data_IF_484616921009
#
_entry.id   IF_484616921009
#
_cell.length_a   1.000
_cell.length_b   1.000
_cell.length_c   1.000
_cell.angle_alpha   90.00
_cell.angle_beta   90.00
_cell.angle_gamma   90.00
#
_symmetry.space_group_name_H-M   'P 1'
#
loop_
_entity.id
_entity.type
_entity.pdbx_description
1 polymer ?
#
# COMPACT_ATOMS: atom_id res chain seq x y z
N UNK A 1 -12.32 -14.58 76.03
CA UNK A 1 -11.98 -13.28 74.97
C UNK A 1 -10.90 -13.88 74.20
N UNK A 2 -11.34 -14.14 72.84
CA UNK A 2 -9.91 -14.70 72.37
C UNK A 2 -9.77 -13.57 71.11
N UNK A 3 -8.88 -12.99 71.14
CA UNK A 3 -8.51 -12.02 70.03
C UNK A 3 -7.84 -13.05 68.87
N UNK A 4 -8.97 -12.11 67.45
CA UNK A 4 -8.40 -13.09 66.44
C UNK A 4 -6.80 -12.69 65.66
N UNK A 5 -6.12 -13.62 64.68
CA UNK A 5 -4.76 -13.36 64.38
C UNK A 5 -4.56 -12.73 63.26
N UNK A 6 -3.94 -11.73 63.38
CA UNK A 6 -3.05 -11.15 62.36
C UNK A 6 -3.15 -11.92 60.88
N UNK A 7 -3.75 -11.77 60.05
CA UNK A 7 -3.24 -12.65 58.49
C UNK A 7 -1.93 -11.35 58.40
N UNK A 8 -0.87 -12.29 58.16
CA UNK A 8 0.50 -12.00 57.56
C UNK A 8 0.35 -11.84 55.72
N UNK A 9 0.21 -10.47 55.66
CA UNK A 9 0.33 -9.95 54.35
C UNK A 9 2.16 -10.78 53.86
N UNK A 10 1.82 -11.49 53.02
CA UNK A 10 2.79 -12.64 52.10
C UNK A 10 3.48 -11.36 51.06
N UNK A 11 4.25 -10.49 51.28
CA UNK A 11 4.56 -9.49 50.37
C UNK A 11 5.51 -10.17 49.29
N UNK A 12 4.95 -10.02 47.96
CA UNK A 12 5.42 -10.71 46.94
C UNK A 12 6.48 -9.85 46.35
N UNK A 13 7.34 -10.83 46.64
CA UNK A 13 8.86 -10.16 46.18
C UNK A 13 8.94 -9.92 45.11
N UNK A 14 9.09 -8.52 44.48
CA UNK A 14 9.41 -8.19 43.16
C UNK A 14 10.96 -9.18 42.95
N UNK A 15 10.65 -10.11 41.47
CA UNK A 15 12.02 -10.37 41.15
C UNK A 15 12.35 -9.69 40.03
N UNK A 16 13.23 -9.39 39.83
CA UNK A 16 13.28 -8.36 38.49
C UNK A 16 14.18 -8.93 37.68
N UNK A 17 14.54 -10.33 37.59
CA UNK A 17 14.55 -11.59 36.82
C UNK A 17 13.72 -11.64 36.07
N UNK A 18 12.60 -11.90 36.57
CA UNK A 18 11.67 -12.08 36.02
C UNK A 18 10.62 -10.99 34.95
N UNK A 19 11.18 -9.66 35.67
CA UNK A 19 10.62 -7.91 35.12
C UNK A 19 11.55 -8.16 33.79
N UNK A 20 12.86 -8.35 33.72
CA UNK A 20 13.82 -8.69 32.32
C UNK A 20 13.65 -9.68 31.30
N UNK A 21 13.28 -10.76 31.97
CA UNK A 21 12.68 -11.82 30.74
C UNK A 21 11.24 -11.49 30.27
N UNK A 22 10.68 -10.59 30.89
CA UNK A 22 9.15 -10.50 30.00
C UNK A 22 9.60 -9.21 29.38
N UNK A 23 10.57 -8.20 29.48
CA UNK A 23 10.51 -7.21 28.86
C UNK A 23 11.21 -7.58 27.46
N UNK A 24 12.28 -8.51 27.88
CA UNK A 24 13.37 -8.90 26.46
C UNK A 24 12.63 -10.05 25.70
N UNK A 25 11.42 -10.67 25.97
CA UNK A 25 10.42 -10.96 25.13
C UNK A 25 9.41 -10.45 24.43
N UNK A 26 9.25 -9.71 25.33
CA UNK A 26 8.01 -8.10 24.97
C UNK A 26 9.37 -7.31 23.54
N UNK A 27 10.17 -6.99 23.63
CA UNK A 27 10.94 -6.54 22.54
C UNK A 27 11.30 -7.47 21.61
N UNK A 28 11.88 -8.36 21.64
CA UNK A 28 11.89 -9.59 20.59
C UNK A 28 10.88 -9.75 19.53
N UNK A 29 9.39 -9.73 20.89
CA UNK A 29 7.96 -10.07 19.71
C UNK A 29 7.63 -8.69 19.09
N UNK A 30 8.46 -7.16 19.17
CA UNK A 30 8.10 -6.22 18.49
C UNK A 30 9.33 -6.25 17.54
N UNK A 31 10.40 -6.49 17.63
CA UNK A 31 11.08 -6.54 16.70
C UNK A 31 10.77 -7.71 15.66
N UNK A 32 10.20 -8.66 15.58
CA UNK A 32 9.78 -9.42 14.59
C UNK A 32 8.63 -8.81 13.95
N UNK A 33 7.70 -8.59 14.99
CA UNK A 33 6.47 -7.92 14.50
C UNK A 33 6.61 -7.02 13.06
N UNK A 34 8.09 -6.19 13.41
CA UNK A 34 8.36 -4.96 13.04
C UNK A 34 9.05 -5.10 11.04
N UNK A 35 9.84 -6.50 11.04
CA UNK A 35 10.14 -6.85 10.22
C UNK A 35 9.31 -7.75 9.35
N UNK A 36 8.56 -8.30 9.88
CA UNK A 36 7.42 -8.78 9.06
C UNK A 36 6.34 -7.62 8.85
N UNK A 37 6.14 -6.70 9.21
CA UNK A 37 5.41 -5.53 8.76
C UNK A 37 6.04 -4.95 7.51
N UNK A 38 7.39 -4.39 7.37
CA UNK A 38 8.26 -4.26 6.30
C UNK A 38 8.45 -5.17 4.73
N UNK A 39 8.35 -6.48 5.50
CA UNK A 39 8.19 -7.74 4.56
C UNK A 39 6.61 -7.55 4.18
N UNK A 40 5.44 -7.42 4.62
CA UNK A 40 4.15 -7.39 4.12
C UNK A 40 4.10 -6.39 3.03
N UNK A 41 4.51 -4.64 3.68
CA UNK A 41 4.95 -3.78 2.31
C UNK A 41 5.66 -4.22 1.18
N UNK A 42 6.63 -4.83 0.85
CA UNK A 42 7.76 -5.20 -0.06
C UNK A 42 6.36 -5.99 -0.32
N UNK A 43 5.90 -6.89 -0.11
CA UNK A 43 5.37 -8.01 -0.79
C UNK A 43 3.94 -7.35 -1.22
N UNK A 44 3.82 -6.37 -1.03
CA UNK A 44 2.43 -5.46 -1.56
C UNK A 44 3.02 -4.86 -2.77
N UNK A 45 4.11 -4.28 -2.60
CA UNK A 45 4.64 -3.87 -3.97
C UNK A 45 4.69 -4.60 -4.81
N UNK A 46 5.17 -5.68 -4.52
CA UNK A 46 5.14 -7.05 -5.76
C UNK A 46 4.15 -7.04 -6.65
N UNK A 47 3.18 -7.48 -5.48
CA UNK A 47 1.37 -7.90 -6.36
C UNK A 47 0.99 -6.47 -6.84
N UNK A 48 1.42 -5.16 -6.28
CA UNK A 48 0.93 -4.28 -7.38
C UNK A 48 1.65 -3.60 -8.87
N UNK A 49 3.00 -4.56 -8.95
CA UNK A 49 3.76 -4.39 -9.95
C UNK A 49 3.43 -5.12 -11.01
N UNK A 50 2.75 -5.87 -10.53
CA UNK A 50 1.80 -7.08 -11.85
C UNK A 50 0.20 -6.20 -12.23
N UNK A 51 0.39 -5.14 -11.43
CA UNK A 51 -0.97 -5.34 -11.40
C UNK A 51 -1.40 -4.02 -13.43
N UNK A 52 -0.50 -3.77 -13.43
CA UNK A 52 0.23 -2.86 -15.29
C UNK A 52 -0.25 -3.62 -15.94
N UNK A 53 0.56 -5.47 -15.72
CA UNK A 53 0.79 -6.23 -16.78
C UNK A 53 -0.94 -7.13 -17.27
N UNK A 54 -1.37 -7.03 -16.08
CA UNK A 54 -3.03 -7.31 -15.82
C UNK A 54 -3.95 -6.37 -16.58
N UNK A 55 -3.48 -5.17 -16.40
CA UNK A 55 -4.34 -4.30 -17.05
C UNK A 55 -4.45 -4.17 -18.23
N UNK A 56 -2.57 -4.19 -19.10
CA UNK A 56 -2.53 -4.17 -20.29
C UNK A 56 -3.25 -5.31 -21.26
N UNK A 57 -3.43 -6.33 -20.61
CA UNK A 57 -4.56 -7.58 -21.08
C UNK A 57 -6.26 -7.16 -20.94
N UNK A 58 -5.94 -7.01 -19.98
CA UNK A 58 -7.45 -6.39 -19.67
C UNK A 58 -8.16 -5.40 -21.07
N UNK A 59 -7.64 -4.23 -21.19
CA UNK A 59 -7.54 -3.72 -21.70
C UNK A 59 -7.87 -3.97 -23.48
N UNK A 60 -7.24 -5.04 -23.97
CA UNK A 60 -7.91 -5.51 -25.32
C UNK A 60 -9.33 -5.56 -25.31
N UNK A 61 -9.91 -6.36 -24.24
CA UNK A 61 -11.41 -5.84 -24.95
C UNK A 61 -12.33 -5.21 -23.55
N UNK A 62 -11.88 -4.62 -22.60
CA UNK A 62 -12.43 -4.09 -21.32
C UNK A 62 -12.15 -2.60 -21.85
N UNK A 63 -13.10 -1.59 -21.22
CA UNK A 63 -12.74 -0.01 -20.90
C UNK A 63 -12.19 -0.06 -19.75
N UNK A 64 -11.38 1.04 -19.35
CA UNK A 64 -10.70 1.48 -17.59
C UNK A 64 -12.03 0.96 -16.67
N UNK A 65 -13.29 1.84 -16.81
CA UNK A 65 -14.26 1.77 -16.10
C UNK A 65 -14.76 -0.02 -15.51
N UNK A 66 -14.69 -0.55 -16.76
CA UNK A 66 -15.18 -1.50 -16.51
C UNK A 66 -14.20 -2.69 -15.98
N UNK A 67 -12.79 -2.55 -16.15
CA UNK A 67 -11.33 -3.50 -15.89
C UNK A 67 -11.46 -3.12 -14.36
N UNK A 68 -11.70 -1.75 -14.08
CA UNK A 68 -11.84 -0.97 -12.35
C UNK A 68 -12.55 -2.08 -11.85
N UNK A 69 -13.62 -1.84 -11.79
CA UNK A 69 -15.16 -2.36 -11.43
C UNK A 69 -14.99 -4.02 -11.33
N UNK A 70 -14.45 -4.92 -12.31
CA UNK A 70 -14.46 -6.57 -12.43
C UNK A 70 -13.47 -6.78 -11.37
N UNK A 71 -12.31 -5.89 -11.29
CA UNK A 71 -10.70 -6.08 -10.98
C UNK A 71 -11.10 -5.87 -9.09
N UNK A 72 -12.34 -5.35 -8.86
CA UNK A 72 -12.79 -4.82 -7.51
C UNK A 72 -13.50 -5.58 -7.19
N UNK A 73 -14.38 -6.11 -8.21
CA UNK A 73 -15.69 -7.47 -7.75
C UNK A 73 -14.92 -8.68 -7.54
N UNK A 74 -14.09 -8.92 -8.04
CA UNK A 74 -13.31 -10.20 -7.90
C UNK A 74 -12.45 -10.33 -6.38
N UNK A 75 -11.55 -8.54 -6.24
CA UNK A 75 -11.55 -8.95 -4.82
C UNK A 75 -11.89 -8.46 -3.67
N UNK A 76 -13.69 -7.96 -3.65
CA UNK A 76 -14.65 -8.13 -2.79
C UNK A 76 -14.52 -9.59 -2.41
N UNK A 77 -15.02 -10.61 -3.73
CA UNK A 77 -15.31 -11.60 -3.80
C UNK A 77 -14.09 -12.59 -3.31
N UNK A 78 -12.99 -12.50 -3.23
CA UNK A 78 -11.72 -12.93 -2.55
C UNK A 78 -11.63 -12.41 -1.15
N UNK A 79 -12.42 -11.72 -0.67
CA UNK A 79 -12.30 -11.03 1.10
C UNK A 79 -13.59 -11.82 1.69
N UNK A 80 -14.75 -11.80 0.84
CA UNK A 80 -16.13 -12.08 1.73
C UNK A 80 -15.89 -13.43 2.43
N UNK A 81 -14.92 -14.59 2.02
CA UNK A 81 -15.14 -15.55 3.33
C UNK A 81 -13.85 -15.33 4.32
N UNK A 82 -13.57 -13.90 4.69
CA UNK A 82 -12.38 -13.61 5.78
C UNK A 82 -13.12 -12.29 6.77
N UNK A 83 -14.32 -11.90 6.18
CA UNK A 83 -15.42 -10.46 7.04
C UNK A 83 -15.59 -10.65 8.27
N UNK A 84 -15.03 -9.67 8.49
CA UNK A 84 -15.21 -9.87 10.51
C UNK A 84 -16.37 -8.68 10.55
N UNK A 85 -16.96 -9.07 11.38
CA UNK A 85 -18.19 -7.77 11.87
C UNK A 85 -17.68 -6.64 12.23
N UNK A 86 -18.13 -5.58 11.35
CA UNK A 86 -17.77 -4.36 11.76
C UNK A 86 -18.14 -3.67 13.34
N UNK A 87 -16.87 -3.29 13.85
CA UNK A 87 -17.44 -2.62 15.20
C UNK A 87 -17.14 -0.63 15.18
N UNK A 88 -17.17 -0.55 14.00
CA UNK A 88 -17.24 1.16 14.15
C UNK A 88 -18.77 1.89 14.46
N UNK A 89 -18.13 2.94 15.30
CA UNK A 89 -18.80 3.52 15.50
C UNK A 89 -19.37 4.32 14.49
N UNK A 90 -20.87 5.30 14.00
CA UNK A 90 -20.98 6.33 13.37
C UNK A 90 -20.02 7.10 12.76
N UNK A 91 -19.03 7.79 13.79
CA UNK A 91 -18.05 8.46 13.27
C UNK A 91 -17.13 8.00 12.32
N UNK A 92 -16.70 6.64 12.92
CA UNK A 92 -16.17 6.12 12.10
C UNK A 92 -16.13 5.54 10.78
N UNK A 93 -17.60 5.16 10.55
CA UNK A 93 -18.21 4.69 9.43
C UNK A 93 -18.20 6.32 8.09
N UNK A 94 -18.13 7.18 8.84
CA UNK A 94 -18.19 8.01 8.14
C UNK A 94 -16.61 8.78 7.43
N UNK A 95 -15.93 8.13 8.32
CA UNK A 95 -14.76 8.46 7.88
C UNK A 95 -13.72 7.60 6.86
N UNK A 96 -14.44 6.16 7.24
CA UNK A 96 -13.82 5.12 6.10
C UNK A 96 -14.64 4.87 4.75
N UNK A 97 -16.17 5.32 4.66
CA UNK A 97 -16.52 5.92 3.87
C UNK A 97 -15.55 7.10 2.72
N UNK A 98 -15.36 7.96 3.73
CA UNK A 98 -14.93 8.94 2.99
C UNK A 98 -13.36 8.39 2.31
N UNK A 99 -12.72 7.98 3.09
CA UNK A 99 -11.03 6.89 2.89
C UNK A 99 -11.72 5.82 1.09
N UNK A 100 -12.73 5.13 2.11
CA UNK A 100 -13.04 4.16 0.48
C UNK A 100 -13.38 5.13 -0.67
N UNK A 101 -13.94 5.98 -0.81
CA UNK A 101 -14.22 7.00 -1.73
C UNK A 101 -13.43 7.91 -3.05
N UNK A 102 -12.29 8.25 -1.88
CA UNK A 102 -11.33 9.01 -2.04
C UNK A 102 -10.33 7.59 -2.80
N UNK A 103 -10.05 6.42 -2.38
CA UNK A 103 -9.19 5.74 -2.68
C UNK A 103 -9.34 4.47 -3.43
N UNK A 104 -11.18 4.46 -4.06
CA UNK A 104 -11.45 3.36 -4.69
C UNK A 104 -11.86 3.84 -6.24
N UNK A 105 -13.01 4.83 -6.28
CA UNK A 105 -13.51 5.46 -7.51
C UNK A 105 -12.98 6.47 -7.64
N UNK A 106 -13.02 7.10 -6.90
CA UNK A 106 -11.02 8.98 -7.42
C UNK A 106 -10.41 7.86 -7.91
N UNK A 107 -9.55 8.06 -6.28
CA UNK A 107 -8.14 7.36 -7.43
C UNK A 107 -7.55 6.63 -8.15
N UNK A 108 -8.58 5.31 -8.33
CA UNK A 108 -8.44 4.34 -9.55
C UNK A 108 -8.85 4.92 -10.93
N UNK A 109 -10.22 5.47 -10.71
CA UNK A 109 -10.95 6.17 -12.07
C UNK A 109 -9.51 7.44 -12.84
N UNK A 110 -8.93 8.15 -11.61
CA UNK A 110 -8.55 9.38 -12.65
C UNK A 110 -7.00 8.86 -12.82
N UNK A 111 -6.58 7.95 -11.83
CA UNK A 111 -4.70 6.88 -12.26
C UNK A 111 -5.20 6.50 -13.51
N UNK A 112 -6.27 5.14 -13.76
CA UNK A 112 -6.12 4.89 -15.38
C UNK A 112 -6.79 5.67 -16.58
N UNK A 113 -7.62 6.81 -15.99
CA UNK A 113 -8.05 7.55 -17.41
C UNK A 113 -6.31 8.96 -17.25
N UNK A 114 -5.98 8.73 -16.65
CA UNK A 114 -4.15 9.66 -16.66
C UNK A 114 -3.62 8.48 -17.58
N UNK A 115 -3.14 7.16 -17.20
CA UNK A 115 -2.84 5.82 -18.00
C UNK A 115 -2.98 5.85 -19.39
N UNK A 116 -4.18 6.14 -19.50
CA UNK A 116 -5.21 6.22 -21.03
C UNK A 116 -4.75 7.42 -22.00
N UNK A 117 -4.24 8.66 -21.16
CA UNK A 117 -3.93 9.45 -21.87
C UNK A 117 -2.02 9.67 -22.02
N UNK A 118 -1.33 8.86 -21.29
CA UNK A 118 0.15 8.98 -21.27
C UNK A 118 0.76 7.60 -21.49
N UNK A 119 1.91 7.42 -21.56
CA UNK A 119 2.80 6.19 -21.66
C UNK A 119 3.04 5.58 -20.11
N UNK A 120 2.96 3.89 -20.51
CA UNK A 120 3.20 3.79 -19.01
C UNK A 120 4.22 3.42 -18.26
N UNK A 121 5.82 4.12 -18.72
CA UNK A 121 6.57 4.60 -18.59
C UNK A 121 6.23 5.65 -17.83
N UNK A 122 5.93 6.43 -18.16
CA UNK A 122 5.08 7.88 -18.08
C UNK A 122 4.42 8.14 -16.28
N UNK A 123 3.63 7.18 -16.44
CA UNK A 123 2.63 6.87 -15.32
C UNK A 123 3.33 6.04 -14.29
N UNK A 124 4.43 5.29 -14.73
CA UNK A 124 5.11 4.58 -13.55
C UNK A 124 5.86 5.25 -12.93
N UNK A 125 6.66 6.70 -13.88
CA UNK A 125 7.45 7.56 -13.15
C UNK A 125 6.43 8.54 -12.18
N UNK A 126 5.39 8.80 -12.30
CA UNK A 126 4.66 9.73 -11.75
C UNK A 126 3.94 9.16 -10.22
N UNK A 127 3.71 7.40 -10.40
CA UNK A 127 3.31 6.67 -9.51
C UNK A 127 4.44 6.41 -8.40
N UNK A 128 5.64 6.61 -9.06
CA UNK A 128 7.01 6.49 -8.17
C UNK A 128 7.26 7.36 -7.57
N UNK A 129 6.42 8.95 -7.40
CA UNK A 129 6.64 10.33 -6.32
C UNK A 129 5.73 9.49 -5.27
N UNK A 130 5.03 8.66 -5.09
CA UNK A 130 4.26 8.21 -4.31
C UNK A 130 4.38 7.72 -3.09
N UNK A 131 6.31 7.49 -3.10
CA UNK A 131 7.31 7.23 -1.26
C UNK A 131 7.16 8.64 -0.85
N UNK A 132 7.59 9.55 -1.73
CA UNK A 132 7.64 11.27 -1.15
C UNK A 132 6.72 12.03 -0.87
N UNK A 133 5.33 11.71 -1.74
CA UNK A 133 4.02 11.98 -1.40
C UNK A 133 3.43 11.56 0.41
N UNK A 134 3.94 10.15 0.48
CA UNK A 134 3.63 9.87 1.43
C UNK A 134 4.25 10.13 2.71
N UNK A 135 5.83 10.04 2.76
CA UNK A 135 6.53 10.70 3.70
C UNK A 135 6.01 11.92 4.23
N UNK A 136 6.27 12.77 3.01
CA UNK A 136 5.85 14.27 3.66
C UNK A 136 4.30 14.72 4.32
N UNK A 137 3.14 13.73 3.49
CA UNK A 137 1.62 13.43 4.33
C UNK A 137 1.63 12.73 5.53
N UNK A 138 2.56 11.51 5.80
CA UNK A 138 2.68 11.03 7.24
C UNK A 138 3.08 12.23 8.10
N UNK A 139 4.42 12.99 7.88
CA UNK A 139 5.36 13.37 8.51
C UNK A 139 4.61 14.81 8.89
N UNK A 140 3.72 15.59 7.75
CA UNK A 140 2.78 16.47 7.73
C UNK A 140 1.22 16.59 8.73
N UNK A 141 0.82 15.32 8.76
CA UNK A 141 -0.74 14.63 8.78
C UNK A 141 -0.94 13.56 10.11
N UNK A 142 -0.26 12.68 9.98
CA UNK A 142 -0.34 12.08 10.96
C UNK A 142 0.64 12.41 12.16
N UNK A 143 2.01 13.07 12.42
CA UNK A 143 2.36 13.26 13.43
C UNK A 143 3.71 12.34 13.26
N UNK A 144 4.46 11.79 12.09
CA UNK A 144 5.08 10.90 12.01
C UNK A 144 6.43 11.41 12.14
N UNK A 145 7.69 11.02 12.36
CA UNK A 145 9.14 11.73 12.05
C UNK A 145 9.68 10.92 11.26
N UNK A 146 10.45 11.84 10.52
CA UNK A 146 11.28 10.96 9.69
C UNK A 146 12.68 11.67 9.63
N UNK A 147 13.75 10.63 10.41
CA UNK A 147 15.43 11.56 10.49
C UNK A 147 15.82 12.12 9.32
N UNK A 148 17.27 12.93 8.98
CA UNK A 148 17.52 12.62 7.96
C UNK A 148 18.38 11.78 7.14
N UNK A 149 18.44 10.66 7.95
CA UNK A 149 18.65 9.13 7.37
C UNK A 149 17.64 8.68 6.25
N UNK A 150 16.72 8.45 6.95
CA UNK A 150 15.15 8.59 6.30
C UNK A 150 15.28 9.10 5.06
N UNK A 151 15.00 10.24 5.19
CA UNK A 151 14.83 11.08 3.53
C UNK A 151 15.97 11.36 2.94
N UNK A 152 17.16 11.10 3.08
CA UNK A 152 18.20 10.56 2.08
C UNK A 152 17.76 9.27 1.83
N UNK A 153 17.45 8.26 2.56
CA UNK A 153 17.51 6.80 1.62
C UNK A 153 15.95 6.61 0.34
N UNK A 154 15.07 7.50 1.52
CA UNK A 154 13.75 8.18 0.35
C UNK A 154 14.13 8.93 -1.13
N UNK A 155 15.13 9.57 -0.60
CA UNK A 155 15.43 10.41 -1.91
C UNK A 155 16.44 9.52 -2.89
N UNK A 156 16.81 8.21 -2.68
CA UNK A 156 18.03 7.62 -2.91
C UNK A 156 16.96 6.33 -3.39
N UNK A 157 16.00 6.12 -3.03
CA UNK A 157 15.25 5.45 -3.64
C UNK A 157 14.33 5.48 -4.86
N UNK A 158 13.97 7.32 -4.76
CA UNK A 158 13.15 7.68 -5.86
C UNK A 158 14.22 8.40 -7.33
N UNK A 159 15.24 8.11 -7.05
CA UNK A 159 16.27 8.50 -8.12
C UNK A 159 17.36 7.25 -8.68
N UNK A 160 16.88 6.02 -7.62
CA UNK A 160 17.09 4.58 -8.15
C UNK A 160 15.74 4.34 -9.18
N UNK A 161 14.56 4.52 -8.75
CA UNK A 161 13.60 4.28 -9.59
C UNK A 161 13.68 5.16 -10.48
N UNK A 162 13.72 6.31 -10.77
CA UNK A 162 14.06 7.45 -12.17
C UNK A 162 14.96 6.74 -13.24
N UNK A 163 16.23 6.56 -12.12
CA UNK A 163 17.34 6.23 -13.28
C UNK A 163 16.78 4.47 -13.73
N UNK A 164 16.13 3.37 -13.25
CA UNK A 164 15.29 2.52 -13.93
C UNK A 164 14.40 3.19 -14.83
N UNK A 165 13.52 3.93 -14.97
CA UNK A 165 12.51 4.42 -15.80
C UNK A 165 13.24 5.25 -16.74
N UNK A 166 14.16 5.60 -16.64
CA UNK A 166 15.21 6.70 -18.02
C UNK A 166 15.99 5.64 -18.51
N UNK A 167 16.79 4.17 -18.03
CA UNK A 167 17.34 3.37 -19.28
C UNK A 167 15.87 2.76 -19.70
N UNK A 168 15.19 2.41 -18.81
CA UNK A 168 13.97 1.69 -19.70
C UNK A 168 13.54 2.48 -21.34
N UNK A 169 13.18 3.42 -20.89
CA UNK A 169 12.58 4.37 -21.59
C UNK A 169 12.83 4.83 -23.15
N UNK A 170 14.67 4.61 -23.02
CA UNK A 170 15.20 5.30 -24.65
C UNK A 170 14.76 4.51 -26.01
N UNK A 171 13.83 3.86 -25.99
CA UNK A 171 13.45 3.30 -27.23
C UNK A 171 11.77 3.37 -27.59
N UNK A 172 11.30 4.35 -26.45
CA UNK A 172 9.89 4.36 -26.85
C UNK A 172 9.53 6.27 -27.22
N UNK A 173 9.55 6.24 -28.34
CA UNK A 173 9.41 7.50 -29.17
C UNK A 173 7.75 7.49 -29.32
N UNK A 174 7.11 8.30 -27.97
CA UNK A 174 5.53 9.09 -27.81
C UNK A 174 6.21 9.80 -26.98
N UNK A 175 6.13 11.30 -26.61
CA UNK A 175 6.12 12.08 -25.58
C UNK A 175 4.92 11.67 -24.79
N UNK A 176 4.38 11.42 -23.42
CA UNK A 176 3.59 11.69 -22.53
C UNK A 176 3.53 12.37 -22.78
N UNK A 177 1.64 12.69 -22.09
CA UNK A 177 0.23 13.87 -22.71
C UNK A 177 0.81 14.57 -21.12
N UNK A 178 0.78 15.53 -20.81
CA UNK A 178 1.44 16.32 -19.53
C UNK A 178 0.03 16.07 -18.75
N UNK A 179 -1.49 16.06 -19.02
CA UNK A 179 -2.68 15.96 -18.61
C UNK A 179 -2.59 14.56 -17.86
N UNK A 180 -2.04 13.70 -18.72
CA UNK A 180 -2.20 12.08 -18.20
C UNK A 180 -1.68 11.91 -16.96
N UNK A 181 -0.04 12.74 -17.22
CA UNK A 181 1.21 13.15 -16.26
C UNK A 181 0.28 13.44 -14.65
N UNK A 182 -0.17 14.89 -15.25
CA UNK A 182 -0.72 15.13 -14.15
C UNK A 182 -2.20 14.83 -13.21
N UNK A 183 -2.57 13.92 -13.98
CA UNK A 183 -3.96 12.86 -13.55
C UNK A 183 -3.21 11.77 -12.50
N UNK A 184 -2.13 11.31 -12.84
CA UNK A 184 -1.66 10.02 -12.21
C UNK A 184 -1.33 10.88 -10.85
N UNK A 185 -0.41 11.74 -10.93
CA UNK A 185 0.50 12.58 -9.55
C UNK A 185 -0.93 13.03 -8.58
N UNK A 186 -1.99 13.54 -9.15
CA UNK A 186 -3.52 14.00 -8.61
C UNK A 186 -3.87 12.53 -8.14
N UNK A 187 -3.68 11.45 -8.71
CA UNK A 187 -4.25 10.15 -8.19
C UNK A 187 -3.40 10.02 -6.87
N UNK A 188 -2.12 10.16 -6.83
CA UNK A 188 -1.23 9.81 -5.60
C UNK A 188 -2.11 10.86 -4.60
N UNK A 189 -2.34 11.62 -4.59
CA UNK A 189 -2.86 12.82 -3.58
C UNK A 189 -4.04 11.91 -2.73
N UNK A 190 -5.01 11.68 -3.68
CA UNK A 190 -6.22 10.41 -3.20
C UNK A 190 -5.54 9.53 -2.53
N UNK A 191 -4.70 9.02 -3.12
CA UNK A 191 -4.29 7.62 -2.30
C UNK A 191 -3.68 7.71 -0.87
N UNK A 192 -3.02 9.31 -1.23
CA UNK A 192 -2.18 9.53 0.36
C UNK A 192 -3.74 9.48 1.48
N UNK A 193 -4.19 10.42 1.42
CA UNK A 193 -5.48 10.58 2.34
C UNK A 193 -6.18 9.10 2.42
N UNK A 194 -6.17 8.11 1.64
CA UNK A 194 -6.77 6.92 1.81
C UNK A 194 -5.98 5.92 2.60
N UNK A 195 -4.62 6.54 2.66
CA UNK A 195 -3.45 5.46 3.14
C UNK A 195 -3.73 6.12 4.88
N UNK A 196 -3.34 7.36 4.96
CA UNK A 196 -3.37 7.93 6.35
C UNK A 196 -4.23 7.72 7.09
N UNK A 197 -5.97 7.97 6.84
CA UNK A 197 -7.13 7.76 6.94
C UNK A 197 -7.10 6.01 7.44
N UNK A 198 -6.91 5.00 6.66
CA UNK A 198 -6.92 3.92 7.30
C UNK A 198 -6.00 3.43 8.06
N UNK A 199 -4.79 3.74 8.31
CA UNK A 199 -3.76 4.11 8.79
C UNK A 199 -4.26 4.78 10.20
N UNK A 200 -4.93 5.76 10.48
CA UNK A 200 -5.56 6.23 11.59
C UNK A 200 -6.99 5.39 12.45
N UNK A 201 -7.52 4.77 11.80
CA UNK A 201 -8.67 3.95 11.85
C UNK A 201 -7.72 2.35 12.62
N UNK A 202 -6.69 2.14 12.21
CA UNK A 202 -6.41 0.99 12.41
C UNK A 202 -5.59 1.71 13.89
N UNK A 203 -4.82 2.93 14.23
CA UNK A 203 -4.68 3.22 15.35
C UNK A 203 -5.57 3.43 16.66
N UNK A 204 -6.43 3.18 16.18
CA UNK A 204 -8.08 3.72 16.88
C UNK A 204 -8.86 2.14 17.26
N UNK A 205 -7.85 1.06 17.10
CA UNK A 205 -8.40 0.00 17.69
C UNK A 205 -8.89 -0.94 16.55
N UNK A 206 -9.28 -0.58 15.24
CA UNK A 206 -9.65 -1.71 14.28
C UNK A 206 -8.52 -2.39 13.65
N UNK A 207 -8.82 -3.50 13.69
CA UNK A 207 -8.15 -4.65 12.79
C UNK A 207 -7.84 -4.49 11.42
N UNK A 208 -6.67 -4.36 10.64
CA UNK A 208 -6.46 -4.28 9.32
C UNK A 208 -6.87 -4.99 8.28
N UNK A 209 -7.38 -5.83 9.25
CA UNK A 209 -8.34 -6.95 7.92
C UNK A 209 -9.85 -6.05 8.29
N UNK A 210 -10.68 -5.39 9.16
CA UNK A 210 -11.87 -4.81 9.19
C UNK A 210 -11.81 -3.60 8.15
N UNK A 211 -10.69 -2.82 8.46
CA UNK A 211 -10.47 -1.54 7.56
C UNK A 211 -10.21 -1.69 6.20
N UNK A 212 -9.84 -3.23 5.74
CA UNK A 212 -9.52 -3.66 4.22
C UNK A 212 -10.79 -3.59 3.83
N UNK A 213 -11.56 -5.23 4.37
CA UNK A 213 -12.48 -5.46 3.99
C UNK A 213 -13.40 -4.50 3.58
N UNK A 214 -14.00 -4.00 4.95
CA UNK A 214 -15.53 -2.75 4.42
C UNK A 214 -15.03 -1.55 4.00
N UNK A 215 -13.79 -0.98 3.81
CA UNK A 215 -13.05 0.00 2.68
C UNK A 215 -13.12 -0.42 1.42
N UNK A 216 -12.65 -1.89 1.06
CA UNK A 216 -13.01 -2.59 -0.24
C UNK A 216 -14.26 -2.91 -1.19
N UNK A 217 -15.49 -3.46 0.06
CA UNK A 217 -16.65 -3.31 0.03
C UNK A 217 -17.56 -2.41 -0.43
N UNK A 218 -17.65 -1.11 0.45
CA UNK A 218 -18.03 0.33 0.52
C UNK A 218 -17.55 0.97 -0.81
N UNK A 219 -16.33 1.22 -1.22
CA UNK A 219 -15.84 1.73 -2.22
C UNK A 219 -15.98 0.98 -3.48
N UNK A 220 -15.92 -0.54 -3.42
CA UNK A 220 -16.66 -1.17 -4.43
C UNK A 220 -17.46 -0.77 -5.09
N UNK A 221 -18.88 -0.91 -3.94
CA UNK A 221 -20.41 -0.27 -3.96
C UNK A 221 -20.34 1.42 -5.17
N UNK A 222 -19.71 2.15 -3.96
CA UNK A 222 -19.45 3.36 -4.93
C UNK A 222 -18.84 2.91 -6.08
N UNK A 223 -17.83 2.48 -6.58
CA UNK A 223 -17.48 2.19 -7.61
C UNK A 223 -18.82 1.75 -9.05
N UNK A 224 -19.38 0.71 -8.14
CA UNK A 224 -20.26 0.52 -9.27
C UNK A 224 -21.32 1.00 -9.92
N UNK A 225 -21.85 2.27 -8.51
CA UNK A 225 -22.67 3.00 -8.44
C UNK A 225 -22.41 3.93 -9.94
N UNK A 226 -21.11 4.65 -10.17
CA UNK A 226 -20.17 5.14 -10.75
C UNK A 226 -20.19 4.62 -12.19
N UNK A 227 -19.87 3.30 -12.06
CA UNK A 227 -19.50 2.81 -13.87
C UNK A 227 -21.13 2.89 -14.19
N UNK A 228 -21.93 2.19 -13.55
CA UNK A 228 -23.25 1.62 -14.11
C UNK A 228 -24.16 2.97 -14.75
N UNK A 229 -23.81 3.94 -13.79
CA UNK A 229 -24.57 5.20 -14.54
C UNK A 229 -23.77 5.82 -15.36
N UNK A 230 -22.21 5.95 -15.88
CA UNK A 230 -21.78 6.77 -16.52
C UNK A 230 -21.45 5.93 -17.74
N UNK A 231 -21.24 4.64 -17.90
CA UNK A 231 -20.53 3.51 -18.72
C UNK A 231 -21.46 1.99 -18.72
N UNK A 232 -22.53 1.87 -18.52
CA UNK A 232 -23.65 1.04 -18.29
C UNK A 232 -23.32 0.20 -18.09
N UNK A 233 -23.57 -1.41 -18.23
CA UNK A 233 -23.56 -2.55 -17.72
C UNK A 233 -22.00 -3.08 -18.35
N UNK A 234 -21.09 -3.29 -17.47
CA UNK A 234 -20.18 -4.28 -18.35
C UNK A 234 -19.92 -5.82 -18.68
N UNK A 235 -19.48 -5.81 -20.15
CA UNK A 235 -19.61 -6.81 -20.89
C UNK A 235 -19.05 -8.30 -20.38
N UNK A 236 -20.15 -9.26 -20.54
CA UNK A 236 -19.81 -10.46 -19.81
C UNK A 236 -19.23 -11.43 -20.93
N UNK A 237 -19.80 -11.21 -22.35
CA UNK A 237 -19.91 -12.02 -23.38
C UNK A 237 -18.55 -11.99 -23.98
N UNK A 238 -17.77 -12.68 -25.05
CA UNK A 238 -16.68 -12.06 -25.51
C UNK A 238 -15.52 -11.46 -25.18
N UNK A 239 -15.33 -11.93 -23.77
CA UNK A 239 -13.86 -11.05 -22.87
C UNK A 239 -12.96 -12.16 -22.76
N UNK A 240 -13.30 -13.05 -23.55
CA UNK A 240 -12.38 -14.39 -23.61
C UNK A 240 -12.05 -14.97 -22.00
N UNK A 241 -11.34 -16.31 -22.12
CA UNK A 241 -10.78 -17.14 -20.89
C UNK A 241 -9.86 -16.09 -19.67
N UNK A 242 -8.57 -15.90 -21.10
CA UNK A 242 -7.41 -15.16 -20.62
C UNK A 242 -7.60 -13.57 -19.88
N UNK A 243 -8.46 -12.94 -20.36
CA UNK A 243 -8.74 -12.03 -20.03
C UNK A 243 -9.33 -11.90 -18.92
N UNK A 244 -10.59 -12.61 -18.35
CA UNK A 244 -11.17 -13.01 -16.86
C UNK A 244 -10.33 -13.58 -15.97
N UNK A 245 -9.00 -14.15 -16.59
CA UNK A 245 -7.64 -14.75 -15.58
C UNK A 245 -7.23 -13.79 -15.04
N UNK A 246 -6.87 -12.72 -15.73
CA UNK A 246 -5.51 -11.53 -16.02
C UNK A 246 -6.81 -10.61 -14.79
N UNK A 247 -8.44 -10.16 -15.16
CA UNK A 247 -9.29 -9.64 -14.49
C UNK A 247 -9.15 -10.27 -12.95
N UNK A 248 -9.20 -11.29 -12.91
CA UNK A 248 -9.40 -12.08 -11.72
C UNK A 248 -7.72 -12.40 -10.53
N UNK A 249 -7.03 -12.39 -11.23
CA UNK A 249 -5.40 -12.22 -10.55
C UNK A 249 -5.28 -10.91 -10.21
N UNK A 250 -5.57 -9.75 -11.42
CA UNK A 250 -5.62 -8.19 -10.71
C UNK A 250 -6.47 -7.97 -9.25
N UNK A 251 -7.50 -8.66 -9.34
CA UNK A 251 -8.61 -8.39 -8.10
C UNK A 251 -8.38 -8.99 -7.09
N UNK A 252 -7.64 -10.24 -6.96
CA UNK A 252 -7.37 -11.07 -5.80
C UNK A 252 -5.67 -10.81 -5.29
N UNK A 253 -5.17 -10.96 -6.20
CA UNK A 253 -3.47 -10.30 -5.95
C UNK A 253 -3.08 -9.11 -5.46
N UNK A 254 -3.44 -8.27 -6.84
CA UNK A 254 -3.07 -6.95 -6.74
C UNK A 254 -4.04 -5.73 -5.89
N UNK A 255 -5.09 -6.41 -5.69
CA UNK A 255 -6.31 -5.58 -5.02
C UNK A 255 -6.33 -6.32 -3.51
N UNK A 256 -7.15 -7.30 -3.48
CA UNK A 256 -7.61 -7.61 -2.22
C UNK A 256 -5.89 -8.45 -0.90
N UNK A 257 -5.10 -9.15 -1.98
CA UNK A 257 -4.35 -9.32 -1.25
C UNK A 257 -3.02 -8.33 -0.73
N UNK A 258 -2.59 -7.76 -2.01
CA UNK A 258 -1.87 -6.74 -1.90
C UNK A 258 -2.55 -5.66 -0.54
N UNK A 259 -3.61 -4.93 -0.70
CA UNK A 259 -4.23 -4.03 0.18
C UNK A 259 -4.36 -4.64 1.63
N UNK A 260 -4.38 -5.84 1.75
CA UNK A 260 -4.34 -6.43 3.06
C UNK A 260 -3.18 -6.51 4.06
N UNK A 261 -2.44 -6.91 3.25
CA UNK A 261 -0.84 -7.08 3.55
C UNK A 261 -0.24 -5.57 3.47
N UNK A 262 -0.38 -4.61 2.63
CA UNK A 262 -0.14 -3.20 3.22
C UNK A 262 -0.31 -2.92 4.30
N UNK A 263 -2.21 -2.70 4.07
CA UNK A 263 -3.05 -2.25 5.41
C UNK A 263 -2.09 -3.01 6.73
N UNK A 264 -2.01 -4.31 6.94
CA UNK A 264 -1.27 -5.22 8.06
C UNK A 264 0.17 -4.88 7.88
N UNK A 265 0.90 -4.49 7.71
CA UNK A 265 2.18 -3.61 7.51
C UNK A 265 2.35 -2.08 7.74
N UNK A 266 1.49 -1.55 7.48
CA UNK A 266 1.48 -0.26 7.94
C UNK A 266 0.93 0.41 9.76
N UNK A 267 0.57 -1.30 9.96
CA UNK A 267 0.04 -1.34 11.57
C UNK A 267 1.20 -1.56 12.45
N UNK A 268 1.96 -1.79 11.62
CA UNK A 268 3.08 -2.40 12.72
C UNK A 268 4.50 -1.69 12.14
N UNK A 269 4.42 -0.60 11.00
CA UNK A 269 5.48 0.27 10.98
C UNK A 269 5.06 1.55 10.69
N UNK A 270 5.53 2.33 10.83
CA UNK A 270 5.43 3.52 10.44
C UNK A 270 5.06 4.01 8.53
N UNK A 271 3.98 4.63 8.31
CA UNK A 271 3.53 4.85 6.90
C UNK A 271 4.79 5.57 5.86
N UNK A 272 5.48 6.16 7.17
CA UNK A 272 6.54 7.24 5.78
C UNK A 272 7.68 6.00 5.61
N UNK A 273 7.96 5.16 6.32
CA UNK A 273 9.12 4.30 6.35
C UNK A 273 8.93 2.96 5.46
N UNK A 274 7.10 2.89 5.53
CA UNK A 274 6.99 1.86 4.81
C UNK A 274 6.66 1.97 3.26
N UNK A 275 6.72 3.50 2.73
CA UNK A 275 6.76 3.81 2.00
C UNK A 275 7.64 3.60 0.73
N UNK A 276 8.92 3.65 1.03
CA UNK A 276 10.14 3.06 0.25
C UNK A 276 9.85 1.88 -0.71
N UNK A 277 9.25 1.18 -0.01
CA UNK A 277 8.72 -0.36 -0.16
C UNK A 277 7.86 -0.40 -1.77
N UNK A 278 6.90 1.33 -2.20
CA UNK A 278 5.87 1.88 -2.74
C UNK A 278 7.12 1.61 -4.52
N UNK A 279 8.53 1.87 -4.24
CA UNK A 279 9.04 1.84 -5.38
C UNK A 279 9.18 0.36 -6.10
N UNK A 280 9.08 -0.40 -5.10
CA UNK A 280 9.39 -1.66 -5.92
C UNK A 280 8.27 -1.92 -7.12
N UNK A 281 7.22 -1.38 -6.78
CA UNK A 281 5.76 -0.90 -7.80
C UNK A 281 6.59 -1.24 -9.29
N UNK A 282 7.00 0.48 -9.24
CA UNK A 282 7.48 0.80 -10.97
C UNK A 282 9.08 -0.25 -11.26
N UNK A 283 9.53 -0.13 -10.05
CA UNK A 283 10.89 -0.91 -10.61
C UNK A 283 11.06 -2.38 -10.60
N UNK A 284 9.78 -3.18 -10.37
CA UNK A 284 9.65 -4.44 -11.19
C UNK A 284 8.44 -4.30 -12.03
N UNK A 285 7.57 -3.36 -12.25
CA UNK A 285 7.32 -2.94 -13.81
C UNK A 285 7.56 -2.92 -14.92
N UNK A 286 8.58 -2.10 -15.09
CA UNK A 286 9.97 -1.77 -15.28
C UNK A 286 10.37 -3.15 -15.95
N UNK A 287 11.44 -3.71 -15.41
CA UNK A 287 11.91 -5.31 -15.30
C UNK A 287 10.92 -6.28 -15.95
N UNK A 288 9.82 -6.31 -15.74
CA UNK A 288 8.64 -7.16 -16.04
C UNK A 288 7.89 -6.50 -17.86
N UNK A 289 8.63 -5.05 -18.11
CA UNK A 289 8.41 -4.40 -19.01
C UNK A 289 9.42 -5.05 -20.25
N UNK A 290 10.63 -5.13 -19.63
CA UNK A 290 11.68 -5.82 -20.36
C UNK A 290 11.16 -7.06 -20.48
N UNK A 291 11.55 -7.63 -20.10
CA UNK A 291 11.52 -9.25 -19.98
C UNK A 291 10.23 -9.24 -21.28
N UNK A 292 8.74 -9.04 -21.26
CA UNK A 292 7.83 -9.19 -22.13
C UNK A 292 8.00 -8.45 -23.36
N UNK A 293 8.79 -7.71 -23.54
CA UNK A 293 8.93 -6.28 -24.94
C UNK A 293 9.94 -6.48 -25.54
N UNK A 294 11.33 -7.64 -24.73
CA UNK A 294 12.09 -8.22 -25.22
C UNK A 294 13.35 -6.85 -25.25
N UNK A 295 13.43 -5.94 -24.20
CA UNK A 295 13.96 -4.97 -24.24
C UNK A 295 15.65 -5.14 -23.61
N UNK A 296 16.61 -4.46 -23.45
CA UNK A 296 17.81 -5.26 -23.04
C UNK A 296 18.10 -4.24 -21.41
N UNK A 297 18.08 -5.16 -20.26
CA UNK A 297 18.56 -4.14 -19.30
C UNK A 297 19.58 -3.18 -19.34
N UNK A 298 19.66 -2.01 -19.29
CA UNK A 298 21.04 -1.05 -19.26
C UNK A 298 21.28 -0.90 -17.71
N UNK A 299 22.80 -0.54 -17.46
CA UNK A 299 23.20 0.04 -16.38
C UNK A 299 22.51 0.19 -15.04
N UNK A 300 21.83 1.63 -16.20
CA UNK A 300 21.12 2.07 -15.26
C UNK A 300 19.62 1.14 -14.10
N UNK A 301 19.18 0.48 -14.74
CA UNK A 301 18.49 -0.49 -14.28
C UNK A 301 19.29 -1.14 -13.09
N UNK A 302 20.35 -1.65 -12.90
CA UNK A 302 21.31 -2.10 -11.99
C UNK A 302 21.59 -0.91 -10.69
N UNK A 303 21.90 0.12 -11.01
CA UNK A 303 22.43 0.67 -10.26
C UNK A 303 21.19 1.10 -10.05
N UNK A 304 19.87 1.11 -10.51
CA UNK A 304 18.33 2.00 -9.74
C UNK A 304 18.20 1.03 -8.60
N UNK A 305 18.12 -0.16 -9.29
CA UNK A 305 17.60 -1.63 -8.35
C UNK A 305 18.33 -1.30 -6.46
N UNK A 306 19.86 -2.00 -7.26
CA UNK A 306 20.72 -1.37 -5.98
C UNK A 306 20.06 -0.32 -4.89
N UNK A 307 19.92 0.82 -5.39
CA UNK A 307 19.95 1.98 -5.03
C UNK A 307 18.28 1.98 -4.09
N UNK A 308 17.25 1.06 -4.81
CA UNK A 308 16.24 0.86 -3.79
C UNK A 308 16.51 0.10 -2.99
N UNK A 309 16.95 -1.04 -3.04
CA UNK A 309 17.05 -2.21 -2.02
C UNK A 309 18.25 -1.34 -1.33
N UNK A 310 19.28 -0.88 -1.39
CA UNK A 310 19.82 0.20 -0.36
C UNK A 310 19.15 1.07 0.54
N UNK A 311 18.57 1.93 -0.12
CA UNK A 311 17.31 2.51 1.13
C UNK A 311 16.13 1.89 1.66
N UNK A 312 15.89 0.80 0.97
CA UNK A 312 14.93 -0.28 1.80
C UNK A 312 15.49 -0.72 3.24
N UNK A 313 16.97 -0.94 3.22
CA UNK A 313 17.94 -1.68 3.72
C UNK A 313 17.94 -0.40 5.19
N UNK A 314 18.60 0.94 4.56
CA UNK A 314 18.85 2.10 5.82
C UNK A 314 17.69 2.05 6.12
N UNK A 315 16.34 2.49 5.67
CA UNK A 315 15.14 2.72 6.45
C UNK A 315 14.34 1.81 7.39
N UNK A 316 15.03 0.36 7.18
CA UNK A 316 14.88 -0.73 8.16
C UNK A 316 15.46 -1.23 9.14
N UNK A 317 16.59 -0.65 8.94
CA UNK A 317 18.13 -0.92 10.22
C UNK A 317 18.08 0.69 11.35
N UNK A 318 17.70 1.78 10.24
CA UNK A 318 18.45 2.86 11.21
C UNK A 318 17.02 3.29 11.95
N UNK A 319 15.78 2.50 12.46
CA UNK A 319 14.75 3.35 13.42
C UNK A 319 15.86 2.93 15.00
N UNK A 320 15.82 4.40 15.42
CA UNK A 320 16.16 4.49 16.40
C UNK A 320 14.76 4.03 17.68
N UNK A 321 15.13 3.18 18.44
CA UNK A 321 14.27 2.95 19.35
C UNK A 321 13.67 4.30 20.07
N UNK A 322 11.93 4.42 19.72
CA UNK A 322 11.63 5.77 20.67
C UNK A 322 11.61 5.40 21.98
N UNK A 323 12.47 6.10 22.95
CA UNK A 323 12.30 5.94 24.10
C UNK A 323 10.99 6.13 25.12
N UNK A 324 10.49 5.08 25.47
CA UNK A 324 9.07 4.84 26.24
C UNK A 324 9.36 5.72 27.54
N UNK A 325 8.57 6.89 27.21
CA UNK A 325 8.02 8.02 27.97
C UNK A 325 7.25 9.13 27.73
N UNK A 326 5.97 8.80 26.98
CA UNK A 326 5.11 10.19 27.02
C UNK A 326 4.07 9.74 26.79
N UNK A 327 3.53 9.26 28.04
CA UNK A 327 1.69 8.29 27.36
C UNK A 327 1.18 8.74 28.92
N UNK A 328 1.23 10.24 29.35
CA UNK A 328 0.79 10.80 30.26
C UNK A 328 -0.98 10.69 30.36
#
# INVERSE_FOLDING_TARGET
MAQPGRGAIVAVTDHPQLAGSAQTVREHRRSVSRWLGYGACALAGIFWSTGFFFGKIAFQRLSVEHFVLYRFLFACAGLLFIVERPRFSARQWRVLLIASFLGIPVQFLVQFYGLKLTTVSHAALMVGTMPVILAVGATTFAGEHLDVKGWLALAGSTLGMALIISSTSRHVAGGGNRLGDLLVIAAMFFALGWILINQRLMREGHSPMAVTVWGLLTGTVMLAVWVLAQSGLPPIHGVGWRIWLAVAASGLLCTAAATLLWNWGIHQVPASRAGVFLNIEPALGAVLGVELLGDRLGLGTWIGGALIIAAAVVLTTTEKREPEGLVG
#
